data_IF_814839648692
#
_entry.id   IF_814839648692
#
_cell.length_a   1.000
_cell.length_b   1.000
_cell.length_c   1.000
_cell.angle_alpha   90.00
_cell.angle_beta   90.00
_cell.angle_gamma   90.00
#
_symmetry.space_group_name_H-M   'P 1'
#
loop_
_entity.id
_entity.type
_entity.pdbx_description
1 polymer ?
#
# COMPACT_ATOMS: atom_id res chain seq x y z
N UNK A 1 -23.55 4.58 -6.90
CA UNK A 1 -22.90 3.22 -6.26
C UNK A 1 -21.19 2.83 -6.40
N UNK A 2 -21.18 2.45 -4.84
CA UNK A 2 -19.53 2.46 -4.97
C UNK A 2 -19.37 1.66 -4.97
N UNK A 3 -18.51 0.77 -6.17
CA UNK A 3 -18.67 -0.87 -5.77
C UNK A 3 -17.15 -1.04 -5.10
N UNK A 4 -17.51 -1.62 -4.11
CA UNK A 4 -16.45 -1.98 -3.06
C UNK A 4 -16.01 -3.20 -3.78
N UNK A 5 -14.32 -2.82 -4.09
CA UNK A 5 -13.44 -3.84 -4.76
C UNK A 5 -13.25 -4.48 -3.50
N UNK A 6 -13.53 -6.25 -3.99
CA UNK A 6 -13.45 -7.32 -3.35
C UNK A 6 -12.41 -7.98 -3.34
N UNK A 7 -10.86 -7.24 -3.39
CA UNK A 7 -9.84 -7.85 -3.89
C UNK A 7 -9.21 -8.61 -2.53
N UNK A 8 -8.97 -9.65 -2.55
CA UNK A 8 -7.87 -10.11 -1.97
C UNK A 8 -6.69 -11.17 -2.31
N UNK A 9 -5.98 -11.73 -1.73
CA UNK A 9 -5.12 -12.79 -2.31
C UNK A 9 -5.87 -14.38 -2.30
N UNK A 10 -5.12 -15.08 -2.62
CA UNK A 10 -5.32 -15.99 -2.79
C UNK A 10 -5.23 -17.31 -1.59
N UNK A 11 -3.96 -16.53 -0.63
CA UNK A 11 -3.90 -17.36 1.07
C UNK A 11 -5.48 -16.52 2.12
N UNK A 12 -5.81 -15.71 1.72
CA UNK A 12 -6.88 -14.98 2.54
C UNK A 12 -8.58 -15.74 2.85
N UNK A 13 -7.89 -16.08 3.99
CA UNK A 13 -9.49 -16.96 4.27
C UNK A 13 -10.29 -15.94 5.27
N UNK A 14 -11.57 -15.77 4.59
CA UNK A 14 -12.22 -14.87 5.11
C UNK A 14 -12.66 -15.05 6.84
N UNK A 15 -12.58 -16.18 7.31
CA UNK A 15 -12.92 -16.41 8.39
C UNK A 15 -12.06 -16.25 9.62
N UNK A 16 -10.91 -16.17 9.15
CA UNK A 16 -9.30 -16.10 9.82
C UNK A 16 -8.96 -14.57 9.90
N UNK A 17 -8.64 -14.14 8.63
CA UNK A 17 -8.67 -12.66 8.38
C UNK A 17 -9.34 -11.55 9.02
N UNK A 18 -10.75 -12.15 8.13
CA UNK A 18 -11.66 -11.11 8.57
C UNK A 18 -11.78 -10.64 9.83
N UNK A 19 -12.48 -11.33 10.57
CA UNK A 19 -12.80 -11.45 11.85
C UNK A 19 -11.72 -10.79 12.71
N UNK A 20 -10.60 -10.54 12.41
CA UNK A 20 -9.47 -10.15 13.36
C UNK A 20 -9.04 -8.22 12.52
N UNK A 21 -9.17 -8.73 11.23
CA UNK A 21 -9.00 -7.15 10.31
C UNK A 21 -10.77 -6.10 11.05
N UNK A 22 -11.47 -6.94 11.27
CA UNK A 22 -12.76 -5.82 11.34
C UNK A 22 -12.34 -5.08 12.92
N UNK A 23 -11.64 -5.79 13.68
CA UNK A 23 -11.19 -5.30 15.33
C UNK A 23 -9.89 -3.70 15.01
N UNK A 24 -9.41 -4.37 14.27
CA UNK A 24 -8.27 -3.28 13.80
C UNK A 24 -8.33 -2.35 13.09
N UNK A 25 -8.88 -2.77 12.14
CA UNK A 25 -9.82 -1.60 11.25
C UNK A 25 -10.19 -0.64 11.91
N UNK A 26 -11.18 -0.56 12.45
CA UNK A 26 -11.72 0.72 13.12
C UNK A 26 -11.14 1.65 13.82
N UNK A 27 -9.51 0.93 14.26
CA UNK A 27 -8.37 1.48 15.27
C UNK A 27 -7.51 1.83 14.12
N UNK A 28 -6.88 1.74 13.22
CA UNK A 28 -6.40 1.97 11.96
C UNK A 28 -7.54 3.45 11.14
N UNK A 29 -8.61 3.00 11.27
CA UNK A 29 -9.46 3.97 10.50
C UNK A 29 -9.10 5.28 11.30
N UNK A 30 -9.20 5.69 13.01
CA UNK A 30 -9.08 6.45 13.50
C UNK A 30 -7.79 7.07 13.61
N UNK A 31 -6.78 6.23 13.19
CA UNK A 31 -5.12 6.31 13.33
C UNK A 31 -4.97 7.03 11.87
N UNK A 32 -5.53 6.96 10.60
CA UNK A 32 -5.46 7.33 9.72
C UNK A 32 -5.16 8.05 8.90
N UNK A 33 -5.61 9.60 9.90
CA UNK A 33 -4.84 10.69 9.73
C UNK A 33 -3.56 11.16 9.86
N UNK A 34 -3.30 10.46 10.90
CA UNK A 34 -2.04 10.30 11.72
C UNK A 34 -0.96 9.30 10.80
N UNK A 35 -1.12 8.15 10.20
CA UNK A 35 -0.53 7.56 9.47
C UNK A 35 -0.39 8.11 8.04
N UNK A 36 -0.91 9.12 7.62
CA UNK A 36 -0.99 9.98 6.47
C UNK A 36 0.17 10.61 6.23
N UNK A 37 0.35 11.45 7.48
CA UNK A 37 1.16 12.56 7.75
C UNK A 37 2.71 11.29 7.93
N UNK A 38 2.40 10.47 8.72
CA UNK A 38 4.06 9.67 8.52
C UNK A 38 4.34 9.41 7.24
N UNK A 39 3.40 8.58 6.59
CA UNK A 39 3.84 8.41 5.38
C UNK A 39 3.84 9.32 4.25
N UNK A 40 4.01 10.91 4.35
CA UNK A 40 3.27 11.90 3.70
C UNK A 40 2.88 11.57 2.65
N UNK A 41 2.00 11.18 2.85
CA UNK A 41 0.74 10.83 1.54
C UNK A 41 -0.20 12.30 2.08
N UNK A 42 -1.04 12.85 1.26
CA UNK A 42 -1.72 14.25 1.29
C UNK A 42 -1.18 15.14 1.59
N UNK A 43 -0.47 15.58 1.55
CA UNK A 43 -0.06 16.59 1.11
C UNK A 43 0.18 17.19 -0.13
N UNK A 44 -0.20 18.58 -0.78
CA UNK A 44 0.23 18.90 -1.67
C UNK A 44 1.65 19.34 -2.20
N UNK A 45 2.38 17.87 -1.78
CA UNK A 45 3.96 17.64 -2.44
C UNK A 45 4.15 17.14 -3.89
N UNK A 46 3.77 19.00 -4.43
CA UNK A 46 5.07 19.31 -5.95
C UNK A 46 5.82 17.85 -5.77
N UNK A 47 6.04 17.16 -6.65
CA UNK A 47 7.29 15.51 -7.03
C UNK A 47 8.60 16.83 -6.99
N UNK A 48 8.94 17.23 -5.59
CA UNK A 48 10.51 17.14 -5.16
C UNK A 48 10.78 16.03 -4.57
N UNK A 49 10.46 14.95 -5.04
CA UNK A 49 10.84 13.94 -5.73
C UNK A 49 12.81 14.15 -4.58
N UNK A 50 12.77 13.35 -4.03
CA UNK A 50 14.25 13.06 -3.46
C UNK A 50 14.53 11.82 -4.09
N UNK A 51 13.60 11.07 -5.37
CA UNK A 51 14.58 10.07 -6.11
C UNK A 51 14.90 11.11 -7.48
N UNK A 52 14.20 12.06 -8.13
CA UNK A 52 14.42 12.40 -9.28
C UNK A 52 15.92 13.12 -9.07
N UNK A 53 16.49 13.87 -8.02
CA UNK A 53 17.56 14.51 -7.97
C UNK A 53 19.17 13.39 -8.00
N UNK A 54 18.75 12.23 -7.54
CA UNK A 54 19.41 11.36 -7.58
C UNK A 54 20.08 10.11 -9.02
N UNK A 55 18.51 10.37 -9.78
CA UNK A 55 18.63 9.70 -11.02
C UNK A 55 18.93 10.41 -12.07
N UNK A 56 19.00 12.14 -11.78
CA UNK A 56 19.43 12.87 -13.07
C UNK A 56 20.89 12.41 -13.22
N UNK A 57 21.86 11.89 -12.50
CA UNK A 57 23.11 11.73 -12.93
C UNK A 57 23.21 10.35 -13.73
N UNK A 58 22.28 9.58 -13.91
CA UNK A 58 22.43 8.25 -14.73
C UNK A 58 21.63 8.35 -15.57
N UNK A 59 22.16 8.61 -16.81
CA UNK A 59 21.18 9.09 -18.35
C UNK A 59 19.89 8.35 -18.66
N UNK A 60 19.24 8.69 -19.55
CA UNK A 60 18.53 7.87 -20.69
C UNK A 60 16.99 7.74 -20.39
N UNK A 61 15.93 7.98 -20.26
CA UNK A 61 14.69 8.07 -20.56
C UNK A 61 13.91 9.48 -20.83
N UNK A 62 13.30 9.74 -22.31
CA UNK A 62 12.86 10.93 -22.25
C UNK A 62 11.33 10.95 -21.29
N UNK A 63 11.22 12.28 -20.56
CA UNK A 63 10.79 12.59 -19.76
C UNK A 63 9.34 12.56 -20.57
N UNK A 64 8.31 12.85 -19.78
CA UNK A 64 6.95 13.55 -20.51
C UNK A 64 6.94 14.82 -20.39
N UNK A 65 5.89 15.53 -21.46
CA UNK A 65 6.12 17.26 -21.39
C UNK A 65 5.80 18.02 -20.02
N UNK A 66 6.53 18.62 -19.81
CA UNK A 66 6.68 19.69 -18.44
C UNK A 66 5.38 20.27 -18.30
N UNK A 67 4.48 20.40 -18.91
CA UNK A 67 3.10 20.66 -19.13
C UNK A 67 1.57 20.04 -18.26
N UNK A 68 1.70 18.97 -18.07
CA UNK A 68 0.91 17.86 -17.15
C UNK A 68 1.27 17.40 -16.18
N UNK A 69 1.51 18.10 -15.10
CA UNK A 69 1.48 17.35 -13.77
C UNK A 69 0.63 16.05 -13.67
N UNK A 70 1.32 14.89 -13.89
CA UNK A 70 0.26 13.59 -13.06
C UNK A 70 -0.50 14.27 -12.32
N UNK A 71 -1.84 13.73 -12.38
CA UNK A 71 -2.56 14.52 -10.87
C UNK A 71 -2.22 13.33 -9.84
N UNK A 72 -1.53 13.90 -8.55
CA UNK A 72 -0.78 13.42 -7.65
C UNK A 72 -1.54 12.63 -7.02
N UNK A 73 -1.40 11.23 -7.14
CA UNK A 73 -2.44 10.23 -7.10
C UNK A 73 -2.11 10.10 -5.46
N UNK A 74 -2.57 11.16 -4.47
CA UNK A 74 -2.79 10.81 -3.47
C UNK A 74 -3.58 9.45 -2.82
N UNK A 75 -3.40 8.45 -2.05
CA UNK A 75 -4.76 7.95 -1.20
C UNK A 75 -4.67 8.66 -0.03
N UNK A 76 -5.95 9.40 -0.14
CA UNK A 76 -6.20 10.85 0.49
C UNK A 76 -7.16 10.00 1.60
N UNK A 77 -8.46 9.31 0.97
CA UNK A 77 -9.41 8.46 1.72
C UNK A 77 -9.01 7.23 2.29
N UNK A 78 -10.01 6.73 3.28
CA UNK A 78 -9.95 5.38 4.11
C UNK A 78 -9.86 4.51 3.03
N UNK A 79 -11.45 4.69 2.71
CA UNK A 79 -11.83 3.58 1.59
C UNK A 79 -10.69 2.98 0.66
N UNK A 80 -9.80 4.15 0.19
CA UNK A 80 -8.40 3.77 -0.54
C UNK A 80 -7.26 3.55 0.09
N UNK A 81 -7.25 2.85 1.49
CA UNK A 81 -6.31 2.54 2.15
C UNK A 81 -6.74 1.52 2.93
N UNK A 82 -8.23 1.47 3.05
CA UNK A 82 -8.54 -0.39 3.87
C UNK A 82 -7.83 -1.30 3.24
N UNK A 83 -7.86 -1.69 1.93
CA UNK A 83 -7.56 -3.03 1.13
C UNK A 83 -6.35 -2.76 1.24
N UNK A 84 -5.11 -1.86 0.91
CA UNK A 84 -3.88 -2.31 1.30
C UNK A 84 -3.52 -2.44 2.43
N UNK A 85 -4.25 -1.76 3.42
CA UNK A 85 -3.69 -1.73 5.01
C UNK A 85 -3.97 -3.38 5.49
N UNK A 86 -4.96 -3.62 5.25
CA UNK A 86 -5.89 -5.15 5.60
C UNK A 86 -5.43 -6.40 5.11
N UNK A 87 -4.65 -5.72 3.63
CA UNK A 87 -3.70 -6.76 3.12
C UNK A 87 -2.30 -7.23 4.04
N UNK A 88 -1.42 -6.12 4.34
CA UNK A 88 -0.40 -5.94 4.91
C UNK A 88 -0.71 -6.74 6.40
N UNK A 89 -1.97 -6.25 7.03
CA UNK A 89 -1.94 -7.03 8.44
C UNK A 89 -2.55 -8.41 8.35
N UNK A 90 -3.06 -8.94 7.22
CA UNK A 90 -3.48 -10.43 7.13
C UNK A 90 -2.09 -11.03 6.66
N UNK A 91 -1.38 -10.27 5.82
CA UNK A 91 0.14 -10.68 5.65
C UNK A 91 0.96 -11.42 6.55
N UNK A 92 0.96 -10.24 7.67
CA UNK A 92 1.43 -10.68 8.76
C UNK A 92 1.21 -11.48 9.61
N UNK A 93 -0.10 -11.88 9.75
CA UNK A 93 -0.54 -13.07 10.40
C UNK A 93 -0.55 -13.98 9.98
N UNK A 94 -0.03 -14.53 8.64
CA UNK A 94 0.03 -15.65 7.67
C UNK A 94 1.30 -16.02 7.95
N UNK A 95 1.89 -14.69 7.99
CA UNK A 95 3.74 -14.67 7.41
C UNK A 95 4.86 -15.03 8.28
N UNK A 96 3.89 -14.49 9.63
CA UNK A 96 4.92 -13.21 10.43
C UNK A 96 5.54 -14.30 11.46
N UNK A 97 5.53 -15.28 11.24
CA UNK A 97 5.94 -16.58 11.85
C UNK A 97 7.22 -16.69 11.53
N UNK A 98 7.51 -16.77 10.06
CA UNK A 98 8.76 -17.04 9.42
C UNK A 98 9.57 -15.83 8.65
N UNK A 99 8.67 -14.73 9.14
CA UNK A 99 8.85 -13.46 8.50
C UNK A 99 9.11 -12.48 9.45
N UNK A 100 9.58 -12.94 10.72
CA UNK A 100 9.30 -11.52 12.21
C UNK A 100 9.34 -10.29 11.82
N UNK A 101 10.42 -9.46 10.36
CA UNK A 101 10.08 -8.30 10.34
C UNK A 101 9.69 -8.11 8.72
N UNK A 102 9.63 -6.93 8.60
CA UNK A 102 9.47 -6.37 6.85
C UNK A 102 10.87 -6.79 6.53
N UNK A 103 11.05 -7.79 5.56
CA UNK A 103 12.13 -7.98 4.89
C UNK A 103 12.11 -8.07 2.98
N UNK A 104 13.44 -8.02 2.40
CA UNK A 104 13.01 -8.36 1.14
C UNK A 104 12.10 -9.38 0.17
N UNK A 105 12.45 -10.38 1.16
CA UNK A 105 11.73 -11.64 0.37
C UNK A 105 10.27 -11.71 0.45
N UNK A 106 9.55 -11.07 2.01
CA UNK A 106 8.19 -11.09 2.31
C UNK A 106 7.74 -9.90 1.16
N UNK A 107 8.63 -8.79 0.97
CA UNK A 107 8.06 -7.78 0.45
C UNK A 107 8.02 -7.87 -0.88
N UNK A 108 8.74 -9.34 -1.72
CA UNK A 108 8.03 -9.55 -2.89
C UNK A 108 7.64 -10.15 -3.39
N UNK A 109 7.13 -11.30 -2.49
CA UNK A 109 5.94 -12.16 -2.21
C UNK A 109 4.91 -10.93 -2.49
N UNK A 110 4.86 -10.15 -1.48
CA UNK A 110 3.19 -9.33 -1.15
C UNK A 110 3.09 -8.60 -2.73
N UNK A 111 4.64 -8.17 -3.19
CA UNK A 111 4.27 -7.24 -4.74
C UNK A 111 3.83 -8.37 -5.71
N UNK A 112 4.13 -9.74 -5.98
CA UNK A 112 4.22 -10.23 -6.83
C UNK A 112 2.43 -10.73 -6.96
N UNK A 113 1.86 -10.78 -5.24
CA UNK A 113 0.44 -11.53 -5.12
C UNK A 113 -0.48 -10.03 -5.76
N UNK A 114 0.20 -8.89 -4.99
CA UNK A 114 -0.53 -7.73 -5.58
C UNK A 114 -0.73 -7.09 -6.67
N UNK A 115 0.54 -7.68 -7.64
CA UNK A 115 0.48 -7.20 -9.00
C UNK A 115 0.08 -8.40 -9.85
N UNK A 116 -0.62 -9.48 -9.14
CA UNK A 116 -0.99 -10.72 -10.44
C UNK A 116 -2.09 -10.19 -11.09
N UNK A 117 -2.12 -10.23 -12.45
CA UNK A 117 -3.00 -10.21 -13.10
C UNK A 117 -4.73 -10.90 -12.79
N UNK A 118 -4.58 -11.55 -12.04
CA UNK A 118 -5.50 -12.69 -11.85
C UNK A 118 -6.27 -11.71 -10.68
N UNK A 119 -5.59 -10.86 -9.95
CA UNK A 119 -6.38 -9.75 -9.06
C UNK A 119 -6.95 -8.85 -9.43
N UNK A 120 -7.96 -8.07 -9.49
CA UNK A 120 -8.32 -6.43 -9.54
C UNK A 120 -8.16 -5.81 -8.82
N UNK A 121 -6.69 -5.46 -8.65
CA UNK A 121 -5.64 -4.55 -7.71
C UNK A 121 -6.20 -3.14 -8.03
N UNK A 122 -6.54 -2.45 -7.08
CA UNK A 122 -7.36 -1.22 -7.06
C UNK A 122 -5.96 0.08 -7.42
N UNK A 123 -4.76 -0.29 -7.15
CA UNK A 123 -3.80 0.48 -7.37
C UNK A 123 -2.39 0.27 -7.79
N UNK A 124 -1.26 0.38 -8.50
CA UNK A 124 0.03 0.15 -8.49
C UNK A 124 0.49 -0.09 -7.02
N UNK A 125 1.74 -1.10 -7.20
CA UNK A 125 2.13 -1.71 -5.88
C UNK A 125 3.29 -0.42 -5.47
N UNK A 126 4.14 0.38 -6.10
CA UNK A 126 4.84 1.66 -5.48
C UNK A 126 3.73 3.00 -4.80
N UNK A 127 2.33 2.62 -5.25
CA UNK A 127 1.74 4.01 -4.63
C UNK A 127 0.68 3.43 -3.17
N UNK A 128 1.14 2.17 -2.88
CA UNK A 128 0.22 1.20 -1.33
C UNK A 128 1.57 0.30 -1.16
N UNK A 129 2.32 0.51 -1.50
CA UNK A 129 3.34 -0.33 -0.63
C UNK A 129 3.87 0.34 1.30
N UNK A 130 3.94 1.27 0.98
CA UNK A 130 3.90 2.45 2.29
C UNK A 130 2.98 1.68 3.55
N UNK A 131 1.66 1.79 2.67
CA UNK A 131 0.30 1.56 3.34
C UNK A 131 0.74 0.27 4.12
N UNK A 132 0.88 -1.03 2.80
CA UNK A 132 0.61 -2.37 2.84
C UNK A 132 1.53 -2.50 4.24
N UNK A 133 3.03 -2.46 4.37
CA UNK A 133 3.90 -2.51 5.50
C UNK A 133 3.08 -1.27 6.23
N UNK A 134 2.62 -0.27 6.42
CA UNK A 134 2.31 -0.27 7.86
C UNK A 134 1.02 -1.00 8.46
N UNK A 135 0.33 -1.68 7.75
CA UNK A 135 -0.75 -2.89 7.78
C UNK A 135 -0.04 -4.05 8.29
N UNK A 136 0.84 -4.82 7.71
CA UNK A 136 2.05 -5.42 8.31
C UNK A 136 2.69 -5.33 9.53
N UNK A 137 2.96 -3.93 9.92
CA UNK A 137 3.55 -3.76 11.46
C UNK A 137 2.43 -3.40 12.10
N UNK A 138 1.65 -3.45 12.13
CA UNK A 138 0.06 -3.14 13.24
C UNK A 138 -0.36 -5.00 13.04
N UNK A 139 0.17 -5.54 12.89
CA UNK A 139 -0.22 -7.04 13.21
C UNK A 139 0.51 -8.24 13.66
N UNK A 140 1.82 -7.48 14.50
CA UNK A 140 2.63 -8.38 15.39
C UNK A 140 2.01 -8.48 16.63
#
# INVERSE_FOLDING_TARGET
>A
MATSTNWRPAWWKEDKHESAWSRVKEALRRDWDQTKKDLHIGGHELNQDVKDTVRQAAGKQSLPPIDQANPPKVIGDWDEAEIPLGYGYGARREFGQDHPTWDEDIETKLRSDWEDPRNDSPRKWDDVRGIIKRGWESGG
#
